data_IF_695135111942
#
_entry.id   IF_695135111942
#
_cell.length_a   1.000
_cell.length_b   1.000
_cell.length_c   1.000
_cell.angle_alpha   90.00
_cell.angle_beta   90.00
_cell.angle_gamma   90.00
#
_symmetry.space_group_name_H-M   'P 1'
#
loop_
_entity.id
_entity.type
_entity.pdbx_description
1 polymer ?
#
# COMPACT_ATOMS: atom_id res chain seq x y z
N UNK A 1 20.37 8.79 -2.92
CA UNK A 1 19.97 9.43 -1.63
C UNK A 1 20.82 8.14 -0.66
N UNK A 2 21.18 9.19 0.47
CA UNK A 2 21.68 8.87 1.64
C UNK A 2 20.50 8.32 2.54
N UNK A 3 20.58 6.76 3.02
CA UNK A 3 19.88 6.22 3.90
C UNK A 3 20.38 5.95 5.15
N UNK A 4 19.74 5.94 6.68
CA UNK A 4 20.31 5.33 7.93
C UNK A 4 19.68 4.23 8.34
N UNK A 5 20.51 3.54 8.66
CA UNK A 5 19.78 1.56 9.16
C UNK A 5 19.62 2.67 10.73
N UNK A 6 18.35 2.48 10.96
CA UNK A 6 17.27 2.64 12.30
C UNK A 6 18.26 0.84 13.33
N UNK A 7 17.57 -0.34 12.66
CA UNK A 7 17.76 -1.72 13.08
C UNK A 7 17.66 -2.16 12.12
N UNK A 8 18.29 -3.88 12.30
CA UNK A 8 18.76 -4.90 11.53
C UNK A 8 18.31 -6.14 12.96
N UNK A 9 17.54 -6.98 12.51
CA UNK A 9 16.99 -8.26 12.68
C UNK A 9 17.16 -9.21 12.00
N UNK A 10 17.50 -10.77 12.58
CA UNK A 10 17.69 -11.56 11.50
C UNK A 10 16.10 -12.54 11.88
N UNK A 11 15.86 -13.05 10.43
CA UNK A 11 14.61 -13.47 10.75
C UNK A 11 14.04 -14.92 9.51
N UNK A 12 13.64 -15.90 9.71
CA UNK A 12 13.78 -16.85 8.69
C UNK A 12 14.79 -16.86 7.58
N UNK A 13 16.18 -16.63 8.37
CA UNK A 13 17.49 -16.91 7.79
C UNK A 13 17.94 -15.65 6.35
N UNK A 14 16.67 -14.73 6.32
CA UNK A 14 17.06 -13.54 5.57
C UNK A 14 17.08 -12.37 6.81
N UNK A 15 16.67 -10.77 6.49
CA UNK A 15 17.04 -9.67 7.02
C UNK A 15 15.82 -8.85 7.14
N UNK A 16 15.25 -8.22 8.47
CA UNK A 16 14.32 -7.56 8.25
C UNK A 16 15.11 -5.83 8.84
N UNK A 17 15.01 -5.12 8.13
CA UNK A 17 15.47 -3.75 8.38
C UNK A 17 15.20 -2.76 8.65
N UNK A 18 14.87 -1.76 9.22
CA UNK A 18 14.36 -0.34 9.80
C UNK A 18 15.44 0.98 8.82
N UNK A 19 15.16 2.00 8.44
CA UNK A 19 15.69 2.79 7.57
C UNK A 19 14.73 4.16 7.65
N UNK A 20 15.92 5.15 7.69
CA UNK A 20 15.18 6.87 7.40
C UNK A 20 15.90 7.35 6.50
N UNK A 21 15.31 8.02 5.66
CA UNK A 21 15.51 8.93 4.73
C UNK A 21 15.28 10.13 4.93
N UNK A 22 16.30 11.63 3.85
CA UNK A 22 15.46 12.60 3.36
C UNK A 22 14.72 12.75 2.25
N UNK A 23 13.15 12.43 2.29
CA UNK A 23 12.72 12.41 0.97
C UNK A 23 12.48 13.73 0.39
N UNK A 24 12.86 13.89 -0.69
CA UNK A 24 12.88 15.37 -1.63
C UNK A 24 10.97 15.43 -2.01
N UNK A 25 10.13 14.33 -2.20
CA UNK A 25 9.12 14.08 -2.90
C UNK A 25 7.86 14.82 -1.35
N UNK A 26 8.51 14.29 -0.34
CA UNK A 26 7.33 14.88 0.83
C UNK A 26 7.86 16.03 1.94
N UNK A 27 9.85 15.84 1.69
CA UNK A 27 9.82 17.04 2.43
C UNK A 27 10.32 17.08 3.59
N UNK A 28 10.42 15.93 3.95
CA UNK A 28 10.39 15.69 5.33
C UNK A 28 11.49 14.26 5.51
N UNK A 29 11.73 14.06 6.68
CA UNK A 29 12.03 12.72 7.10
C UNK A 29 11.42 11.56 6.89
N UNK A 30 11.53 10.42 6.06
CA UNK A 30 10.48 9.38 6.11
C UNK A 30 11.51 8.06 6.63
N UNK A 31 10.45 6.82 6.72
CA UNK A 31 10.84 5.60 7.70
C UNK A 31 10.08 4.88 6.37
N UNK A 32 11.04 3.04 6.41
CA UNK A 32 10.82 2.28 5.46
C UNK A 32 11.50 0.57 6.60
N UNK A 33 10.58 -0.23 6.37
CA UNK A 33 11.40 -1.37 6.66
C UNK A 33 11.49 -2.15 5.41
N UNK A 34 12.28 -2.50 5.17
CA UNK A 34 12.74 -4.00 4.24
C UNK A 34 13.00 -5.31 5.19
N UNK A 35 12.48 -6.20 4.32
CA UNK A 35 12.82 -7.74 4.55
C UNK A 35 13.28 -8.02 2.93
N UNK A 36 14.84 -8.96 3.08
CA UNK A 36 15.49 -9.67 2.58
C UNK A 36 15.64 -10.91 2.65
N UNK A 37 15.35 -11.83 2.11
CA UNK A 37 15.29 -12.80 1.72
C UNK A 37 16.82 -13.51 2.11
N UNK A 38 17.14 -14.77 2.21
CA UNK A 38 18.52 -14.95 1.98
C UNK A 38 19.10 -15.00 0.50
N UNK A 39 18.35 -15.35 -0.31
CA UNK A 39 18.65 -15.68 -2.01
C UNK A 39 19.25 -14.51 -2.11
N UNK A 40 18.52 -13.00 -1.40
CA UNK A 40 19.32 -11.77 -1.82
C UNK A 40 20.94 -11.69 -1.60
N UNK A 41 21.79 -12.37 -0.70
CA UNK A 41 23.13 -12.49 -0.38
C UNK A 41 23.86 -12.68 -1.81
N UNK A 42 23.03 -13.60 -2.20
CA UNK A 42 23.34 -14.22 -3.95
C UNK A 42 23.14 -13.63 -5.30
N UNK A 43 21.95 -12.84 -5.16
CA UNK A 43 21.74 -12.31 -6.53
C UNK A 43 20.24 -11.28 -6.03
N UNK A 44 20.03 -10.72 -7.05
CA UNK A 44 18.82 -9.41 -7.03
C UNK A 44 17.79 -10.13 -7.03
N UNK A 45 17.36 -9.86 -5.61
CA UNK A 45 15.33 -10.86 -5.45
C UNK A 45 14.35 -9.59 -5.90
N UNK A 46 12.79 -10.22 -6.28
CA UNK A 46 11.74 -9.20 -6.58
C UNK A 46 11.22 -8.94 -5.65
N UNK A 47 10.48 -7.70 -6.09
CA UNK A 47 10.45 -7.01 -4.16
C UNK A 47 8.60 -6.90 -4.66
N UNK A 48 7.98 -6.92 -3.18
CA UNK A 48 6.65 -6.32 -2.81
C UNK A 48 6.58 -5.07 -2.18
N UNK A 49 6.04 -4.37 -2.90
CA UNK A 49 5.16 -2.89 -2.10
C UNK A 49 4.20 -3.12 -1.38
N UNK A 50 4.45 -3.53 -0.02
CA UNK A 50 3.22 -3.44 1.22
C UNK A 50 2.71 -1.64 1.50
N UNK A 51 1.42 -1.33 1.46
CA UNK A 51 1.27 -0.05 1.70
C UNK A 51 -0.06 -0.75 3.17
N UNK A 52 0.12 0.14 4.09
CA UNK A 52 -0.47 -0.25 5.43
C UNK A 52 -2.01 0.88 5.26
N UNK A 53 -2.93 0.32 6.53
CA UNK A 53 -3.76 1.10 6.49
C UNK A 53 -3.79 2.48 7.71
N UNK A 54 -5.01 2.83 7.85
CA UNK A 54 -4.91 4.06 8.84
C UNK A 54 -3.96 3.85 9.77
N UNK A 55 -3.73 4.95 10.44
CA UNK A 55 -2.63 5.00 11.69
C UNK A 55 -1.29 4.39 12.14
N UNK A 56 -1.21 3.10 10.96
CA UNK A 56 0.11 2.21 10.93
C UNK A 56 1.24 3.20 10.16
N UNK A 57 2.37 2.08 10.93
CA UNK A 57 3.78 2.87 10.11
C UNK A 57 4.08 2.28 9.56
N UNK A 58 5.70 1.97 9.35
CA UNK A 58 6.31 0.85 8.37
C UNK A 58 6.30 -0.24 9.21
N UNK A 59 6.08 -0.41 10.37
CA UNK A 59 6.21 -1.63 11.41
C UNK A 59 4.95 -2.61 10.84
N UNK A 60 3.87 -2.02 11.30
CA UNK A 60 2.61 -2.63 11.45
C UNK A 60 2.68 -4.13 10.80
N UNK A 61 2.47 -3.56 9.31
CA UNK A 61 2.61 -5.25 8.82
C UNK A 61 3.79 -6.07 8.97
N UNK A 62 5.28 -5.72 9.17
CA UNK A 62 6.14 -6.10 9.75
C UNK A 62 6.37 -7.07 10.77
N UNK A 63 5.60 -6.60 12.05
CA UNK A 63 5.70 -7.18 12.95
C UNK A 63 4.08 -8.25 13.27
N UNK A 64 3.12 -8.16 12.49
CA UNK A 64 2.35 -8.64 12.61
C UNK A 64 1.37 -9.27 11.67
N UNK A 65 2.01 -9.43 10.44
CA UNK A 65 1.62 -9.85 9.04
C UNK A 65 2.19 -11.62 8.93
N UNK A 66 2.91 -12.50 10.03
CA UNK A 66 3.72 -13.39 9.68
C UNK A 66 3.91 -13.48 8.27
N UNK A 67 4.42 -12.32 7.58
CA UNK A 67 4.82 -12.66 6.18
C UNK A 67 6.29 -13.37 6.17
N UNK A 68 7.23 -13.09 6.83
CA UNK A 68 8.26 -13.11 6.08
C UNK A 68 9.22 -14.77 5.99
N UNK A 69 7.95 -16.06 6.58
CA UNK A 69 8.66 -17.52 6.37
C UNK A 69 8.49 -17.53 5.00
N UNK A 70 7.12 -17.18 4.50
CA UNK A 70 6.53 -17.52 2.74
C UNK A 70 7.45 -16.57 2.02
N UNK A 71 7.46 -15.70 2.49
CA UNK A 71 8.17 -15.01 1.76
C UNK A 71 9.88 -14.77 1.62
N UNK A 72 10.21 -15.36 2.42
CA UNK A 72 11.65 -16.03 2.32
C UNK A 72 12.37 -17.56 1.89
N UNK A 73 10.51 -18.24 1.65
CA UNK A 73 10.60 -19.58 1.17
C UNK A 73 10.60 -18.80 -0.47
N UNK A 74 9.78 -18.03 -1.25
CA UNK A 74 9.30 -17.83 -2.53
C UNK A 74 10.85 -16.68 -2.82
N UNK A 75 11.42 -16.20 -1.76
CA UNK A 75 12.87 -15.60 -2.74
C UNK A 75 12.46 -14.00 -2.74
N UNK A 76 11.54 -13.56 -2.42
CA UNK A 76 11.04 -12.21 -2.36
C UNK A 76 11.11 -11.06 -1.14
N UNK A 77 11.83 -10.11 -1.74
CA UNK A 77 11.70 -8.74 -0.71
C UNK A 77 10.68 -8.63 -0.65
N UNK A 78 10.14 -7.40 0.58
CA UNK A 78 8.85 -6.94 0.98
C UNK A 78 9.11 -5.91 1.37
N UNK A 79 8.46 -4.18 1.10
CA UNK A 79 9.36 -3.19 2.19
C UNK A 79 7.65 -2.37 2.00
N UNK A 80 7.86 -1.97 3.45
CA UNK A 80 6.33 -1.32 3.93
C UNK A 80 7.09 0.58 4.35
N UNK A 81 6.70 1.43 3.48
CA UNK A 81 6.84 2.42 3.91
C UNK A 81 5.84 2.86 5.00
N UNK A 82 6.29 4.32 5.60
CA UNK A 82 5.08 4.94 6.44
C UNK A 82 4.04 5.54 5.89
N UNK A 83 2.96 5.83 6.25
CA UNK A 83 1.68 5.91 5.63
C UNK A 83 1.51 7.37 5.36
N UNK A 84 2.05 8.19 6.25
CA UNK A 84 2.33 9.32 5.43
C UNK A 84 3.32 10.12 6.27
N UNK A 85 4.00 11.61 5.36
CA UNK A 85 4.58 12.26 6.09
C UNK A 85 4.79 12.68 7.79
N UNK A 86 5.72 12.64 8.32
CA UNK A 86 5.91 13.27 10.24
C UNK A 86 7.00 13.97 10.23
N UNK A 87 6.89 14.72 10.89
CA UNK A 87 7.70 15.72 11.64
C UNK A 87 6.65 17.37 12.29
N UNK A 88 7.86 17.82 12.64
CA UNK A 88 7.25 18.93 13.44
C UNK A 88 7.08 20.00 12.39
N UNK A 89 7.51 19.91 11.18
CA UNK A 89 6.83 20.76 10.20
C UNK A 89 5.80 20.65 9.40
N UNK A 90 5.27 19.06 9.44
CA UNK A 90 4.43 18.28 8.97
C UNK A 90 2.93 18.87 9.70
N UNK A 91 2.00 19.34 8.55
CA UNK A 91 0.85 19.56 9.14
C UNK A 91 0.17 18.65 9.71
N UNK A 92 -0.90 18.39 10.56
CA UNK A 92 -1.92 17.57 11.48
C UNK A 92 -3.46 18.19 11.56
N UNK A 93 -3.87 17.49 11.41
CA UNK A 93 -5.33 17.85 11.82
C UNK A 93 -5.50 18.27 12.92
N UNK A 94 -6.10 19.59 13.47
CA UNK A 94 -6.14 20.52 14.71
C UNK A 94 -7.59 19.56 15.72
N UNK A 95 -8.09 18.73 15.52
CA UNK A 95 -8.79 17.78 15.74
C UNK A 95 -8.22 16.41 16.12
N UNK A 96 -6.94 16.23 15.97
CA UNK A 96 -6.42 15.03 15.86
C UNK A 96 -7.12 13.67 15.40
N UNK A 97 -7.94 13.78 14.48
CA UNK A 97 -8.48 12.55 13.64
C UNK A 97 -7.45 11.44 13.57
N UNK A 98 -8.15 10.33 13.60
CA UNK A 98 -7.47 9.67 13.09
C UNK A 98 -7.74 8.79 11.54
N UNK A 99 -8.60 9.67 11.25
CA UNK A 99 -8.41 8.97 9.35
C UNK A 99 -8.28 10.10 8.61
N UNK A 100 -7.39 11.34 9.01
CA UNK A 100 -6.50 12.79 8.71
C UNK A 100 -5.57 13.03 8.53
N UNK A 101 -4.51 13.58 8.24
CA UNK A 101 -3.39 13.87 8.43
C UNK A 101 -2.63 13.08 8.38
N UNK A 102 -1.48 13.09 9.91
CA UNK A 102 -0.84 12.25 10.34
C UNK A 102 -1.28 10.35 10.53
N UNK A 103 -0.56 9.55 9.66
CA UNK A 103 -1.16 8.43 9.61
C UNK A 103 -1.86 8.23 8.55
N UNK A 104 -2.04 8.99 7.90
CA UNK A 104 -3.72 9.23 7.41
C UNK A 104 -3.59 9.87 5.82
N UNK A 105 -2.32 9.59 5.11
CA UNK A 105 -1.85 9.77 3.77
C UNK A 105 -2.41 9.63 2.23
N UNK A 106 -3.26 8.60 2.28
CA UNK A 106 -4.28 8.18 1.40
C UNK A 106 -3.46 8.07 -0.08
N UNK A 107 -2.61 7.60 0.05
CA UNK A 107 -1.34 7.16 -1.22
C UNK A 107 -1.88 8.09 -2.46
N UNK A 108 -2.18 9.27 -1.99
CA UNK A 108 -2.50 10.79 -3.02
C UNK A 108 -1.44 11.61 -3.29
N UNK A 109 -1.17 12.40 -4.27
CA UNK A 109 -0.47 14.13 -4.40
C UNK A 109 -1.92 15.14 -3.44
N UNK A 110 -1.74 15.82 -2.54
CA UNK A 110 -2.46 16.56 -2.24
C UNK A 110 -1.91 17.88 -3.09
N UNK A 111 -3.25 18.92 -3.53
CA UNK A 111 -3.35 19.84 -3.96
C UNK A 111 -3.56 21.09 -3.29
N UNK A 112 -4.39 21.05 -1.97
CA UNK A 112 -4.77 22.00 -0.99
C UNK A 112 -3.80 22.19 -0.25
N UNK A 113 -3.88 23.67 -0.08
CA UNK A 113 -2.75 24.48 1.57
C UNK A 113 -3.12 23.97 2.50
N UNK A 114 -2.67 23.82 3.87
CA UNK A 114 -1.28 23.25 3.87
C UNK A 114 -0.89 22.00 3.76
N UNK A 115 -1.32 21.33 3.08
CA UNK A 115 -1.09 19.74 2.72
C UNK A 115 -0.05 20.06 1.93
N UNK A 116 -0.23 20.77 0.57
CA UNK A 116 0.30 20.26 -0.55
C UNK A 116 1.78 20.69 -0.73
N UNK A 117 2.57 20.58 0.33
CA UNK A 117 3.90 20.63 0.90
C UNK A 117 4.71 19.20 0.77
N UNK A 118 3.44 18.39 1.91
CA UNK A 118 4.12 17.48 2.39
C UNK A 118 3.45 15.74 2.01
N UNK A 119 2.37 15.72 1.98
CA UNK A 119 0.99 15.19 1.49
C UNK A 119 1.23 14.55 -0.07
N UNK A 120 2.21 14.02 -0.25
CA UNK A 120 2.60 13.41 -1.81
C UNK A 120 2.99 12.07 -1.71
N UNK A 121 2.49 11.01 -1.20
CA UNK A 121 2.77 9.33 -0.89
C UNK A 121 2.29 8.90 -1.91
N UNK A 122 1.29 9.97 -2.96
CA UNK A 122 1.24 8.60 -4.23
C UNK A 122 2.78 9.03 -5.04
N UNK A 123 3.74 9.78 -5.62
CA UNK A 123 4.84 10.05 -5.84
C UNK A 123 5.89 9.40 -5.29
N UNK A 124 5.78 9.51 -3.63
CA UNK A 124 6.98 8.83 -3.09
C UNK A 124 6.71 7.25 -3.13
N UNK A 125 5.73 6.75 -3.21
CA UNK A 125 5.40 5.37 -3.16
C UNK A 125 5.74 4.85 -5.03
N UNK A 126 5.15 5.75 -6.20
CA UNK A 126 5.48 5.26 -7.56
C UNK A 126 6.70 5.64 -8.14
N UNK A 127 7.35 6.62 -7.51
CA UNK A 127 8.44 7.23 -8.21
C UNK A 127 9.80 7.33 -7.16
N UNK A 128 10.10 8.07 -6.07
CA UNK A 128 11.10 7.88 -5.14
C UNK A 128 11.80 6.74 -4.38
N UNK A 129 10.38 5.96 -3.21
CA UNK A 129 10.86 4.78 -2.74
C UNK A 129 11.39 3.71 -3.83
N UNK A 130 10.70 3.55 -4.69
CA UNK A 130 10.90 2.42 -5.93
C UNK A 130 12.78 2.50 -6.36
N UNK A 131 13.09 3.80 -6.63
CA UNK A 131 14.12 4.14 -6.94
C UNK A 131 15.37 4.18 -5.70
N UNK A 132 14.86 4.66 -4.16
CA UNK A 132 15.88 4.43 -3.16
C UNK A 132 16.17 3.06 -2.77
N UNK A 133 15.22 2.08 -3.10
CA UNK A 133 15.37 0.42 -2.70
C UNK A 133 16.01 0.03 -3.76
N UNK A 134 15.82 0.18 -5.22
CA UNK A 134 16.95 -0.03 -6.44
C UNK A 134 18.06 0.18 -6.26
N UNK A 135 18.47 1.15 -5.66
CA UNK A 135 19.55 2.03 -5.72
C UNK A 135 20.44 1.61 -4.44
N UNK A 136 20.34 0.98 -3.29
CA UNK A 136 20.51 0.82 -2.16
C UNK A 136 20.44 -0.94 -1.48
N UNK A 137 19.66 -1.81 -2.34
CA UNK A 137 19.40 -2.75 -1.55
C UNK A 137 19.49 -3.95 -2.88
N UNK A 138 19.79 -4.94 -3.06
CA UNK A 138 19.90 -6.08 -3.67
C UNK A 138 18.82 -6.67 -4.57
N UNK A 139 17.75 -5.72 -4.81
CA UNK A 139 16.66 -6.41 -5.79
C UNK A 139 17.11 -6.03 -7.21
N UNK A 140 15.89 -6.38 -8.01
CA UNK A 140 15.98 -6.05 -9.07
C UNK A 140 14.86 -5.48 -9.65
N UNK A 141 14.08 -4.83 -10.60
CA UNK A 141 13.23 -4.08 -11.34
C UNK A 141 11.56 -4.67 -11.18
N UNK A 142 11.53 -5.98 -10.99
CA UNK A 142 10.45 -6.64 -10.98
C UNK A 142 9.69 -6.64 -9.44
N UNK A 143 8.43 -5.66 -9.78
CA UNK A 143 7.78 -5.41 -8.37
C UNK A 143 6.29 -5.70 -8.50
N UNK A 144 5.91 -5.75 -7.02
CA UNK A 144 4.00 -5.56 -7.07
C UNK A 144 4.02 -5.36 -6.39
N UNK A 145 2.34 -4.51 -6.26
CA UNK A 145 2.08 -3.46 -4.84
C UNK A 145 0.84 -4.62 -3.88
N UNK A 146 0.81 -4.10 -2.85
CA UNK A 146 -0.08 -4.98 -2.18
C UNK A 146 -0.44 -4.00 -0.86
N UNK A 147 -1.66 -4.03 -0.02
CA UNK A 147 -1.61 -3.09 1.09
C UNK A 147 -3.16 -3.51 1.58
N UNK A 148 -3.43 -2.93 2.64
CA UNK A 148 -4.89 -3.30 3.37
C UNK A 148 -5.34 -1.92 3.51
N UNK A 149 -6.40 -1.69 3.64
CA UNK A 149 -7.74 -1.21 3.92
C UNK A 149 -7.29 0.41 2.94
N UNK A 150 -6.88 1.80 3.58
CA UNK A 150 -6.67 2.50 3.12
C UNK A 150 -5.60 2.44 1.81
N UNK A 151 -4.29 1.64 2.89
CA UNK A 151 -3.51 0.93 1.62
C UNK A 151 -3.91 0.17 0.82
N UNK A 152 -4.85 -0.53 0.68
CA UNK A 152 -5.42 -1.62 -0.33
C UNK A 152 -5.96 -0.34 -1.48
N UNK A 153 -6.68 0.37 -1.04
CA UNK A 153 -6.75 1.61 -1.58
C UNK A 153 -5.64 2.31 -2.39
N UNK A 154 -4.51 2.49 -1.67
CA UNK A 154 -3.51 2.73 -2.17
C UNK A 154 -2.90 1.70 -3.47
N UNK A 155 -2.81 0.40 -2.90
CA UNK A 155 -2.52 -0.45 -3.71
C UNK A 155 -3.28 -0.95 -5.32
N UNK A 156 -4.90 -0.30 -4.91
CA UNK A 156 -5.45 -0.75 -6.56
C UNK A 156 -5.43 0.50 -7.34
N UNK A 157 -5.27 1.38 -6.77
CA UNK A 157 -5.53 2.87 -7.53
C UNK A 157 -4.21 2.97 -8.29
N UNK A 158 -3.14 2.84 -7.49
CA UNK A 158 -1.71 2.78 -8.16
C UNK A 158 -1.62 1.90 -9.37
N UNK A 159 -1.62 0.22 -8.63
CA UNK A 159 -1.62 -0.78 -9.79
C UNK A 159 -2.67 -0.19 -11.13
N UNK A 160 -3.64 0.21 -10.76
CA UNK A 160 -4.40 0.47 -11.87
C UNK A 160 -4.01 1.79 -13.13
N UNK A 161 -3.87 2.60 -12.12
CA UNK A 161 -2.42 3.74 -13.18
C UNK A 161 -1.70 3.32 -13.85
N UNK A 162 -0.48 2.57 -13.17
CA UNK A 162 0.46 2.01 -13.75
C UNK A 162 0.71 0.29 -13.44
N UNK A 163 -0.16 -0.48 -15.12
CA UNK A 163 -0.60 -1.91 -15.13
C UNK A 163 1.32 -2.25 -15.36
N UNK A 164 1.94 -1.50 -16.15
CA UNK A 164 2.89 -2.00 -16.70
C UNK A 164 4.12 -1.66 -16.02
N UNK A 165 3.98 -1.35 -14.84
CA UNK A 165 5.27 -1.02 -13.08
C UNK A 165 5.00 -1.96 -12.59
N UNK A 166 3.94 -2.01 -11.80
CA UNK A 166 3.56 -3.54 -11.29
C UNK A 166 3.15 -4.83 -11.87
N UNK A 167 3.63 -5.79 -11.44
CA UNK A 167 3.44 -7.05 -12.33
C UNK A 167 1.65 -8.01 -11.82
N UNK A 168 1.78 -7.45 -10.45
CA UNK A 168 0.78 -7.78 -10.26
C UNK A 168 -0.02 -6.84 -8.45
N UNK A 169 -1.58 -6.86 -8.59
CA UNK A 169 -1.86 -6.71 -7.39
C UNK A 169 -2.24 -7.13 -6.54
N UNK A 170 -2.64 -6.85 -5.04
CA UNK A 170 -3.14 -7.25 -3.96
C UNK A 170 -3.73 -6.50 -3.12
N UNK A 171 -4.91 -7.03 -2.27
CA UNK A 171 -5.72 -5.77 -1.84
C UNK A 171 -6.20 -6.42 -0.19
N UNK A 172 -6.39 -6.30 0.96
CA UNK A 172 -6.57 -6.85 1.53
C UNK A 172 -7.98 -6.19 3.03
N UNK A 173 -9.32 -6.22 2.77
CA UNK A 173 -10.23 -5.43 3.28
C UNK A 173 -10.28 -3.67 2.35
N UNK A 174 -10.11 -3.54 0.93
CA UNK A 174 -9.96 -1.96 0.76
C UNK A 174 -10.90 -0.96 1.04
N UNK A 175 -10.68 -0.11 0.83
CA UNK A 175 -11.41 1.06 0.66
C UNK A 175 -11.44 1.47 -0.94
N UNK A 176 -12.47 0.59 -1.49
CA UNK A 176 -12.71 0.39 -2.87
C UNK A 176 -13.32 1.55 -3.57
N UNK A 177 -14.19 1.89 -2.85
CA UNK A 177 -15.09 3.69 -3.44
C UNK A 177 -14.74 5.26 -2.70
N UNK A 178 -13.57 5.45 -2.62
CA UNK A 178 -13.12 6.62 -1.60
C UNK A 178 -14.27 7.77 -1.91
N UNK A 179 -14.26 7.70 -3.03
CA UNK A 179 -15.20 8.97 -3.72
C UNK A 179 -17.17 9.17 -3.00
N UNK A 180 -17.34 7.40 -2.23
CA UNK A 180 -18.74 7.55 -1.87
C UNK A 180 -19.07 6.78 -0.41
N UNK A 181 -17.44 6.98 0.59
CA UNK A 181 -17.55 6.68 1.77
C UNK A 181 -16.59 7.44 2.56
N UNK A 182 -17.15 7.71 4.80
CA UNK A 182 -16.88 9.18 4.85
C UNK A 182 -15.79 9.26 4.69
N UNK A 183 -14.75 8.07 5.31
CA UNK A 183 -12.84 8.63 5.33
C UNK A 183 -12.28 8.68 3.95
N UNK A 184 -12.94 8.23 2.73
CA UNK A 184 -12.62 8.89 1.55
C UNK A 184 -12.90 10.35 0.92
N UNK A 185 -14.62 10.88 1.82
CA UNK A 185 -14.96 11.89 0.86
C UNK A 185 -14.26 13.35 1.99
N UNK A 186 -14.16 13.17 3.37
CA UNK A 186 -13.16 13.81 4.35
C UNK A 186 -11.66 14.22 3.62
N UNK A 187 -11.14 12.93 3.28
CA UNK A 187 -9.92 12.85 3.01
C UNK A 187 -9.81 13.93 1.57
N UNK A 188 -10.43 13.37 0.92
CA UNK A 188 -10.37 13.71 -0.74
C UNK A 188 -10.58 15.51 -1.02
N UNK A 189 -11.74 15.20 0.25
CA UNK A 189 -12.09 17.33 0.28
C UNK A 189 -11.08 17.92 0.81
N UNK A 190 -10.56 17.74 1.69
CA UNK A 190 -9.41 18.52 2.21
C UNK A 190 -8.01 18.73 1.50
N UNK A 191 -7.74 17.19 1.21
CA UNK A 191 -6.44 17.30 0.46
C UNK A 191 -6.61 17.56 -1.21
N UNK A 192 -7.78 17.65 -1.90
CA UNK A 192 -7.56 17.62 -3.29
C UNK A 192 -8.65 18.63 -3.50
N UNK A 193 -9.42 19.18 -2.42
CA UNK A 193 -10.51 20.08 -2.75
C UNK A 193 -12.10 19.84 -3.47
N UNK A 194 -12.37 20.30 -3.86
CA UNK A 194 -14.43 20.21 -3.88
C UNK A 194 -14.41 19.50 -5.61
N UNK A 195 -13.46 19.70 -6.15
CA UNK A 195 -13.54 18.73 -7.81
C UNK A 195 -13.63 17.46 -7.97
N UNK A 196 -14.77 16.89 -7.91
CA UNK A 196 -14.66 15.80 -7.99
C UNK A 196 -13.64 15.11 -9.31
N UNK A 197 -13.30 15.59 -10.33
CA UNK A 197 -12.86 15.10 -11.69
C UNK A 197 -11.41 14.59 -10.89
N UNK A 198 -10.90 15.63 -9.99
CA UNK A 198 -9.82 14.99 -9.60
C UNK A 198 -9.78 13.85 -8.38
N UNK A 199 -10.95 13.60 -7.43
CA UNK A 199 -11.14 12.04 -6.58
C UNK A 199 -10.97 11.01 -7.34
N UNK A 200 -11.68 11.43 -8.71
CA UNK A 200 -12.12 9.76 -9.86
C UNK A 200 -10.26 9.57 -9.84
N UNK A 201 -9.36 10.63 -10.15
CA UNK A 201 -7.96 9.56 -10.31
C UNK A 201 -7.52 8.78 -9.70
N UNK A 202 -8.22 8.89 -8.43
CA UNK A 202 -7.61 8.24 -6.78
C UNK A 202 -8.76 7.21 -6.72
N UNK A 203 -10.12 7.19 -6.86
CA UNK A 203 -10.91 6.02 -7.00
C UNK A 203 -10.61 4.79 -7.87
N UNK A 204 -10.49 3.84 -7.13
CA UNK A 204 -10.85 2.52 -7.45
C UNK A 204 -12.03 1.94 -8.25
N UNK A 205 -12.66 2.38 -8.49
CA UNK A 205 -13.91 1.83 -9.00
C UNK A 205 -13.85 2.56 -10.52
N UNK A 206 -13.46 4.10 -10.32
CA UNK A 206 -13.14 5.25 -11.62
C UNK A 206 -11.93 5.03 -12.16
N UNK A 207 -11.33 4.44 -11.68
CA UNK A 207 -10.05 3.77 -13.01
C UNK A 207 -10.06 2.97 -13.23
N UNK A 208 -11.11 1.38 -12.54
CA UNK A 208 -11.05 0.25 -13.56
C UNK A 208 -12.35 0.13 -14.26
N UNK A 209 -13.23 1.10 -14.57
CA UNK A 209 -13.96 1.52 -15.67
C UNK A 209 -13.64 2.11 -16.33
N UNK A 210 -12.44 2.99 -16.12
CA UNK A 210 -12.15 3.73 -17.11
C UNK A 210 -10.32 2.90 -18.06
N UNK A 211 -10.24 1.30 -17.08
CA UNK A 211 -9.14 1.20 -17.65
C UNK A 211 -9.30 0.28 -19.20
N UNK A 212 -8.00 0.42 -20.09
CA UNK A 212 -7.93 -0.23 -21.11
C UNK A 212 -7.36 -1.53 -20.43
N UNK A 213 -6.36 -1.60 -19.78
CA UNK A 213 -5.73 -2.67 -19.78
C UNK A 213 -5.79 -2.61 -17.76
N UNK A 214 -5.63 -4.01 -17.29
CA UNK A 214 -5.56 -4.59 -15.82
C UNK A 214 -4.72 -5.26 -15.90
N UNK A 215 -4.01 -5.18 -14.82
CA UNK A 215 -2.87 -6.11 -14.45
C UNK A 215 -3.70 -7.39 -13.49
N UNK A 216 -2.98 -8.49 -13.02
CA UNK A 216 -3.48 -9.63 -12.27
C UNK A 216 -4.07 -8.95 -11.02
N UNK A 217 -5.18 -9.05 -10.55
CA UNK A 217 -5.44 -8.65 -9.40
C UNK A 217 -6.49 -9.68 -8.24
N UNK A 218 -5.72 -9.30 -6.76
CA UNK A 218 -6.01 -10.44 -5.65
C UNK A 218 -7.06 -9.63 -5.04
N UNK A 219 -8.25 -9.25 -4.90
CA UNK A 219 -8.56 -8.70 -3.29
C UNK A 219 -9.15 -10.14 -2.35
N UNK A 220 -8.75 -9.72 -0.89
CA UNK A 220 -9.94 -10.51 -0.08
C UNK A 220 -10.05 -9.63 0.83
N UNK A 221 -11.24 -9.88 1.11
CA UNK A 221 -12.72 -9.13 2.39
C UNK A 221 -13.22 -9.86 3.15
N UNK A 222 -13.04 -9.37 4.40
CA UNK A 222 -13.62 -10.14 5.61
C UNK A 222 -15.23 -9.66 5.64
N UNK A 223 -16.06 -11.05 5.76
CA UNK A 223 -17.63 -10.99 5.92
C UNK A 223 -17.99 -10.24 7.46
N UNK A 224 -17.32 -10.17 8.54
CA UNK A 224 -17.36 -9.65 9.37
C UNK A 224 -16.45 -7.98 10.00
N UNK A 225 -16.41 -8.10 8.71
CA UNK A 225 -15.19 -6.70 8.71
C UNK A 225 -16.30 -5.44 9.26
N UNK A 226 -16.45 -4.64 10.61
CA UNK A 226 -17.01 -3.57 11.09
C UNK A 226 -17.09 -1.87 10.22
N UNK A 227 -16.48 -1.96 9.13
CA UNK A 227 -16.33 -1.29 8.16
C UNK A 227 -16.43 -1.29 7.24
N UNK A 228 -17.01 -3.19 6.64
CA UNK A 228 -17.60 -3.32 5.56
C UNK A 228 -18.85 -2.55 4.63
N UNK A 229 -19.56 -2.16 5.35
CA UNK A 229 -21.35 -1.22 4.62
C UNK A 229 -20.81 0.51 4.71
N UNK A 230 -19.89 0.71 5.57
CA UNK A 230 -19.94 2.27 5.47
C UNK A 230 -18.53 2.63 4.69
N UNK A 231 -17.23 2.19 5.32
CA UNK A 231 -16.17 2.59 4.56
C UNK A 231 -15.61 1.77 3.22
N UNK A 232 -15.44 0.80 3.26
CA UNK A 232 -14.98 -0.05 2.29
C UNK A 232 -15.78 -0.35 0.95
N UNK A 233 -17.10 -0.35 0.88
CA UNK A 233 -18.18 -0.46 0.25
C UNK A 233 -17.80 -1.71 -1.11
N UNK A 234 -17.37 -2.90 -0.85
CA UNK A 234 -16.54 -3.62 -1.81
C UNK A 234 -17.53 -4.37 -2.91
N UNK A 235 -18.74 -3.93 -2.93
CA UNK A 235 -19.72 -4.66 -4.07
C UNK A 235 -20.23 -3.63 -5.08
N UNK A 236 -19.50 -2.39 -4.99
CA UNK A 236 -19.13 -1.44 -6.08
C UNK A 236 -18.27 -2.26 -7.18
N UNK A 237 -17.22 -2.21 -6.23
CA UNK A 237 -15.70 -2.42 -6.86
C UNK A 237 -16.33 -4.05 -7.38
N UNK A 238 -16.53 -5.18 -6.85
CA UNK A 238 -16.74 -6.73 -7.40
C UNK A 238 -17.77 -6.58 -8.59
N UNK A 239 -18.92 -6.02 -8.40
CA UNK A 239 -19.69 -5.49 -9.93
C UNK A 239 -18.64 -5.29 -11.37
N UNK A 240 -17.60 -4.48 -10.97
CA UNK A 240 -17.06 -4.11 -11.96
C UNK A 240 -16.09 -5.26 -12.21
N UNK A 241 -15.58 -5.19 -11.62
CA UNK A 241 -14.24 -6.96 -11.15
C UNK A 241 -14.87 -7.92 -11.96
N UNK A 242 -16.11 -8.13 -11.84
CA UNK A 242 -16.86 -9.44 -12.80
C UNK A 242 -16.73 -9.37 -14.46
N UNK A 243 -16.59 -8.12 -14.76
CA UNK A 243 -16.06 -7.87 -16.38
C UNK A 243 -14.39 -8.27 -17.15
N UNK A 244 -13.79 -8.51 -15.79
CA UNK A 244 -12.56 -8.47 -15.74
C UNK A 244 -11.50 -10.13 -15.22
N UNK A 245 -11.53 -11.22 -16.25
CA UNK A 245 -10.90 -12.56 -16.13
C UNK A 245 -9.70 -12.52 -14.72
N UNK A 246 -8.97 -11.53 -15.06
CA UNK A 246 -7.77 -11.06 -14.37
C UNK A 246 -7.49 -10.86 -13.06
N UNK A 247 -9.04 -10.45 -12.39
CA UNK A 247 -9.11 -9.97 -11.10
C UNK A 247 -10.13 -11.17 -10.10
N UNK A 248 -9.60 -11.55 -9.18
CA UNK A 248 -9.83 -12.65 -7.94
C UNK A 248 -10.11 -11.63 -7.17
N UNK A 249 -11.90 -11.83 -6.52
CA UNK A 249 -12.53 -11.20 -5.32
C UNK A 249 -12.85 -12.50 -4.29
N UNK A 250 -12.35 -12.66 -3.33
CA UNK A 250 -13.06 -13.44 -2.85
C UNK A 250 -13.44 -12.76 -1.09
N UNK A 251 -14.43 -13.34 -0.99
CA UNK A 251 -15.40 -12.61 0.54
C UNK A 251 -15.02 -13.92 1.28
N UNK A 252 -14.27 -13.53 2.50
CA UNK A 252 -13.62 -14.75 3.58
C UNK A 252 -14.49 -14.78 4.49
N UNK A 253 -15.53 -15.85 4.91
CA UNK A 253 -16.24 -16.02 5.88
C UNK A 253 -16.06 -15.90 7.28
N UNK A 254 -16.65 -14.37 8.08
CA UNK A 254 -16.49 -15.06 9.63
C UNK A 254 -15.11 -13.72 9.69
N UNK A 255 -14.00 -13.69 9.26
CA UNK A 255 -13.37 -12.42 9.21
C UNK A 255 -13.48 -11.03 9.48
N UNK A 256 -12.79 -10.16 10.17
CA UNK A 256 -12.97 -9.20 10.58
C UNK A 256 -11.98 -8.62 10.20
N UNK A 257 -11.78 -6.92 10.04
CA UNK A 257 -10.94 -5.74 10.15
C UNK A 257 -8.94 -6.29 9.85
N UNK A 258 -8.96 -7.46 11.04
CA UNK A 258 -7.53 -6.88 12.05
C UNK A 258 -6.74 -7.45 11.15
N UNK A 259 -5.02 -7.98 11.78
CA UNK A 259 -4.06 -8.70 11.64
C UNK A 259 -4.19 -9.71 11.28
N UNK A 260 -5.02 -10.70 12.34
CA UNK A 260 -5.72 -12.14 12.42
C UNK A 260 -6.21 -12.21 10.95
N UNK A 261 -7.00 -11.53 10.06
CA UNK A 261 -7.17 -12.16 8.90
C UNK A 261 -6.23 -11.98 7.89
N UNK A 262 -5.45 -10.75 8.07
CA UNK A 262 -4.04 -10.57 6.76
C UNK A 262 -3.29 -11.77 7.40
N UNK A 263 -3.07 -12.32 8.78
CA UNK A 263 -2.15 -13.18 8.84
C UNK A 263 -2.44 -14.84 8.22
N UNK A 264 -3.99 -15.07 8.20
CA UNK A 264 -4.63 -16.30 7.66
C UNK A 264 -4.81 -16.20 5.92
N UNK A 265 -4.21 -15.20 5.10
CA UNK A 265 -4.52 -14.83 3.94
C UNK A 265 -2.95 -14.88 3.14
N UNK A 266 -2.21 -14.03 4.16
CA UNK A 266 -1.03 -13.41 3.40
C UNK A 266 -0.39 -14.48 2.66
N UNK A 267 -0.06 -15.61 3.11
CA UNK A 267 0.68 -16.32 2.26
C UNK A 267 -0.11 -16.68 0.52
N UNK A 268 -1.02 -16.85 0.86
CA UNK A 268 -1.98 -16.86 -0.85
C UNK A 268 -1.41 -15.69 -1.68
N UNK A 269 -1.15 -14.83 -1.10
CA UNK A 269 -1.39 -13.17 -1.59
C UNK A 269 0.39 -13.13 -2.31
N UNK A 270 1.17 -13.79 -1.33
CA UNK A 270 2.49 -13.92 -1.59
C UNK A 270 2.55 -14.43 -2.35
N UNK A 271 2.18 -16.13 -2.36
CA UNK A 271 2.25 -17.01 -3.42
C UNK A 271 1.30 -16.54 -4.91
N UNK A 272 0.41 -15.21 -4.65
CA UNK A 272 0.18 -15.22 -5.60
C UNK A 272 1.05 -14.11 -6.39
N UNK A 273 1.57 -13.06 -5.91
CA UNK A 273 2.44 -12.44 -6.33
C UNK A 273 3.72 -12.72 -7.18
N UNK A 274 4.20 -14.24 -6.36
CA UNK A 274 5.99 -15.04 -6.91
C UNK A 274 4.85 -15.58 -8.54
N UNK A 275 3.92 -15.58 -8.63
CA UNK A 275 3.65 -16.40 -9.99
C UNK A 275 4.31 -15.16 -11.02
N UNK A 276 4.23 -14.23 -11.09
CA UNK A 276 4.20 -12.92 -11.80
C UNK A 276 5.57 -12.14 -11.98
N UNK A 277 6.08 -12.48 -10.36
CA UNK A 277 7.93 -12.07 -10.28
C UNK A 277 8.47 -12.92 -10.89
N UNK A 278 8.58 -13.80 -11.10
CA UNK A 278 9.55 -15.06 -11.50
C UNK A 278 10.10 -14.06 -13.05
#
# INVERSE_FOLDING_TARGET
>A
MAITEISAAKVHGGWHKQFTHQSNTVQCEMRFAIFLPSQAESEPVPVIYWLSGLTCTDENFMQKAAAFRKAAELGVAIVAPDTSPRGESVPDDSEGAYDFGLGAGFYLNATQEPWSTHYHMYDYVVKELPALIEANFPVNTKKSISGHSMGGHGALSIGLKHPDLYRSVSAFSPITNPMNCPWGIKAFSLYLGEDKANWSRYDSCELLKAADSVPPILVDQGSADSFLEEQLKPDTFQSIAKQHDNIVFRMQDGYDHSYFFIQSFIEDHLAFHARYLK
#
